data_IF_576335351247
#
_entry.id   IF_576335351247
#
_cell.length_a   1.000
_cell.length_b   1.000
_cell.length_c   1.000
_cell.angle_alpha   90.00
_cell.angle_beta   90.00
_cell.angle_gamma   90.00
#
_symmetry.space_group_name_H-M   'P 1'
#
loop_
_entity.id
_entity.type
_entity.pdbx_description
1 polymer ?
#
# COMPACT_ATOMS: atom_id res chain seq x y z
N UNK A 1 8.87 18.02 -1.06
CA UNK A 1 7.73 17.06 -1.30
C UNK A 1 8.03 15.82 -1.09
N UNK A 2 7.08 15.32 -0.19
CA UNK A 2 7.42 13.87 0.28
C UNK A 2 6.28 12.87 -0.79
N UNK A 3 7.41 11.75 -1.08
CA UNK A 3 6.49 10.88 -1.77
C UNK A 3 6.31 9.61 -0.85
N UNK A 4 4.76 9.82 -1.06
CA UNK A 4 3.48 8.72 -0.49
C UNK A 4 3.22 7.69 -1.27
N UNK A 5 3.20 6.52 -0.88
CA UNK A 5 2.32 5.17 -1.62
C UNK A 5 1.39 4.96 -0.67
N UNK A 6 0.31 5.53 -0.94
CA UNK A 6 -1.12 3.88 -0.64
C UNK A 6 -1.30 2.97 -0.69
N UNK A 7 -1.75 1.91 0.02
CA UNK A 7 -1.79 0.49 0.09
C UNK A 7 -2.67 -0.35 0.51
N UNK A 8 -3.44 -1.68 -0.18
CA UNK A 8 -3.83 -2.11 0.19
C UNK A 8 -3.45 -3.25 0.54
N UNK A 9 -3.73 -4.30 1.91
CA UNK A 9 -2.52 -5.82 1.60
C UNK A 9 -3.58 -6.97 0.66
N UNK A 10 -4.71 -7.32 1.27
CA UNK A 10 -5.27 -8.34 0.46
C UNK A 10 -5.69 -8.31 -1.53
N UNK A 11 -5.31 -8.95 -2.29
CA UNK A 11 -5.69 -8.59 -3.48
C UNK A 11 -4.64 -7.78 -4.13
N UNK A 12 -3.87 -7.18 -3.71
CA UNK A 12 -2.76 -5.93 -3.68
C UNK A 12 -1.34 -6.60 -3.69
N UNK A 13 -0.94 -7.12 -2.24
CA UNK A 13 0.34 -7.54 -1.89
C UNK A 13 0.38 -9.09 -2.00
N UNK A 14 -0.73 -9.60 -0.74
CA UNK A 14 -1.10 -10.76 -1.35
C UNK A 14 -2.15 -11.29 -1.99
N UNK A 15 -1.88 -12.40 -2.20
CA UNK A 15 -2.75 -13.25 -2.80
C UNK A 15 -4.36 -13.16 -2.01
N UNK A 16 -5.54 -12.47 -2.68
CA UNK A 16 -6.66 -12.73 -2.00
C UNK A 16 -7.36 -12.63 -0.87
N UNK A 17 -7.38 -14.38 -0.74
CA UNK A 17 -7.47 -15.05 0.31
C UNK A 17 -6.64 -15.08 1.67
N UNK A 18 -5.05 -15.86 0.90
CA UNK A 18 -4.00 -17.19 1.48
C UNK A 18 -3.38 -16.42 2.27
N UNK A 19 -3.23 -15.15 2.56
CA UNK A 19 -2.40 -14.53 3.23
C UNK A 19 -1.14 -15.19 2.66
N UNK A 20 -0.90 -15.01 2.07
CA UNK A 20 0.68 -15.48 0.77
C UNK A 20 1.00 -14.89 0.09
N UNK A 21 1.90 -14.16 0.07
CA UNK A 21 2.78 -12.82 -0.51
C UNK A 21 2.45 -13.31 -1.85
N UNK A 22 2.38 -12.06 -2.48
CA UNK A 22 2.71 -12.45 -4.19
C UNK A 22 4.04 -12.16 -4.72
N UNK A 23 4.30 -13.93 -5.47
CA UNK A 23 5.74 -14.10 -5.36
C UNK A 23 6.71 -13.38 -5.79
N UNK A 24 6.56 -12.10 -6.61
CA UNK A 24 7.53 -11.31 -6.84
C UNK A 24 8.03 -10.13 -6.39
N UNK A 25 6.56 -9.92 -5.05
CA UNK A 25 6.79 -9.12 -3.91
C UNK A 25 7.10 -9.77 -2.81
N UNK A 26 7.19 -11.01 -2.52
CA UNK A 26 7.76 -11.62 -1.24
C UNK A 26 9.54 -11.44 -1.69
N UNK A 27 9.31 -12.25 -0.14
CA UNK A 27 11.23 -12.04 0.62
C UNK A 27 11.77 -10.39 0.21
N UNK A 28 11.40 -9.55 0.53
CA UNK A 28 11.56 -7.96 0.16
C UNK A 28 11.34 -7.38 -1.12
N UNK A 29 10.86 -8.02 -2.30
CA UNK A 29 10.86 -7.41 -3.54
C UNK A 29 9.60 -6.05 -3.36
N UNK A 30 8.76 -5.88 -2.99
CA UNK A 30 8.55 -4.55 -2.50
C UNK A 30 9.04 -3.95 -1.89
N UNK A 31 9.26 -4.10 -0.90
CA UNK A 31 10.66 -3.05 0.07
C UNK A 31 11.57 -2.76 -1.03
N UNK A 32 12.27 -3.33 -1.70
CA UNK A 32 13.78 -3.20 -2.67
C UNK A 32 12.87 -1.70 -3.80
N UNK A 33 11.25 -2.38 -4.28
CA UNK A 33 11.18 -1.35 -4.86
C UNK A 33 10.88 0.16 -4.70
N UNK A 34 10.32 0.13 -3.61
CA UNK A 34 9.90 1.15 -2.65
C UNK A 34 11.23 2.38 -2.26
N UNK A 35 11.73 1.79 -1.64
CA UNK A 35 13.22 1.57 -1.74
C UNK A 35 13.94 2.25 -2.97
N UNK A 36 13.74 1.75 -3.76
CA UNK A 36 14.67 2.26 -5.40
C UNK A 36 13.36 3.42 -5.90
N UNK A 37 12.59 3.26 -5.71
CA UNK A 37 11.72 4.72 -6.07
C UNK A 37 12.14 5.55 -5.30
N UNK A 38 12.53 6.17 -3.89
CA UNK A 38 12.63 6.62 -2.93
C UNK A 38 11.16 7.39 -2.96
N UNK A 39 10.72 6.10 -2.43
CA UNK A 39 9.02 6.50 -1.36
C UNK A 39 9.47 6.46 0.08
N UNK A 40 9.07 7.60 0.68
CA UNK A 40 9.28 8.56 1.62
C UNK A 40 8.78 7.81 3.05
N UNK A 41 7.36 7.60 2.25
CA UNK A 41 6.35 7.27 3.35
C UNK A 41 5.63 5.94 2.56
N UNK A 42 4.86 5.10 3.59
CA UNK A 42 3.84 4.17 2.86
C UNK A 42 2.99 3.82 3.62
N UNK A 43 1.48 3.99 3.41
CA UNK A 43 0.32 4.41 4.11
C UNK A 43 -0.55 3.07 3.56
N UNK A 44 -0.94 2.49 4.60
CA UNK A 44 -1.41 1.14 4.90
C UNK A 44 -2.90 1.67 4.98
N UNK A 45 -3.79 1.55 4.04
CA UNK A 45 -5.39 1.92 4.23
C UNK A 45 -6.03 0.48 3.68
N UNK A 46 -4.81 -0.68 3.89
CA UNK A 46 -5.96 -1.88 4.03
C UNK A 46 -7.49 -2.14 5.46
N UNK A 47 -8.38 -3.04 5.02
CA UNK A 47 -9.33 -3.41 5.86
C UNK A 47 -8.33 -4.51 7.22
N UNK A 48 -7.14 -4.83 6.84
CA UNK A 48 -6.81 -5.63 7.85
C UNK A 48 -6.29 -4.23 9.22
N UNK A 49 -5.80 -3.20 8.41
CA UNK A 49 -5.28 -1.60 9.20
C UNK A 49 -6.47 -1.56 10.71
N UNK A 50 -7.80 -1.15 9.74
CA UNK A 50 -8.44 -1.50 10.37
C UNK A 50 -9.24 -2.50 11.77
N UNK A 51 -8.84 -3.54 11.14
CA UNK A 51 -9.01 -5.11 12.15
C UNK A 51 -7.96 -4.68 13.26
N UNK A 52 -6.64 -4.22 13.20
CA UNK A 52 -5.33 -3.95 13.80
C UNK A 52 -6.01 -3.05 14.99
N UNK A 53 -6.40 -1.67 14.68
CA UNK A 53 -6.81 -0.70 15.28
C UNK A 53 -7.51 -0.90 16.12
N UNK A 54 -8.73 -1.83 15.76
CA UNK A 54 -9.67 -2.58 16.81
C UNK A 54 -9.37 -3.23 17.39
N UNK A 55 -8.16 -3.95 17.38
CA UNK A 55 -7.56 -4.84 18.34
C UNK A 55 -6.73 -4.40 19.19
N UNK A 56 -6.20 -3.37 18.95
CA UNK A 56 -5.71 -2.16 20.26
C UNK A 56 -6.55 -1.54 21.29
N UNK A 57 -8.03 -1.23 20.34
CA UNK A 57 -8.70 -0.45 21.11
C UNK A 57 -9.49 -0.91 22.58
N UNK A 58 -9.30 -2.59 21.96
CA UNK A 58 -9.97 -3.42 22.76
C UNK A 58 -8.40 -4.36 24.07
N UNK A 59 -7.43 -3.35 23.71
CA UNK A 59 -6.03 -3.97 24.50
C UNK A 59 -5.67 -5.08 24.30
N UNK A 60 -6.17 -5.75 22.86
CA UNK A 60 -5.74 -7.09 22.59
C UNK A 60 -4.28 -6.80 21.79
N UNK A 61 -3.65 -5.73 21.15
CA UNK A 61 -3.05 -5.35 20.48
C UNK A 61 -2.31 -4.32 21.34
N UNK A 62 -0.60 -4.42 20.80
CA UNK A 62 0.00 -3.43 21.50
C UNK A 62 1.14 -2.59 20.70
N UNK A 63 1.41 -3.34 19.85
CA UNK A 63 2.11 -3.12 18.17
C UNK A 63 1.78 -3.05 16.99
N UNK A 64 0.52 -2.38 16.73
CA UNK A 64 -0.28 -2.53 15.42
C UNK A 64 0.67 -2.42 14.11
N UNK A 65 1.70 -1.51 14.20
CA UNK A 65 2.90 -1.84 12.97
C UNK A 65 3.59 -2.84 13.28
N UNK A 66 3.97 -3.79 14.58
CA UNK A 66 4.78 -5.32 14.27
C UNK A 66 3.60 -6.06 13.82
N UNK A 67 2.00 -5.75 14.19
CA UNK A 67 1.38 -6.62 13.39
C UNK A 67 0.86 -6.58 11.82
N UNK A 68 0.90 -5.31 11.54
CA UNK A 68 0.87 -5.04 10.09
C UNK A 68 1.82 -5.60 9.48
N UNK A 69 3.26 -5.46 10.28
CA UNK A 69 4.33 -5.96 9.06
C UNK A 69 4.24 -7.81 9.02
N UNK A 70 3.59 -8.25 10.53
CA UNK A 70 3.16 -9.89 10.02
C UNK A 70 2.33 -9.73 9.16
N UNK A 71 0.97 -9.40 8.83
CA UNK A 71 0.04 -8.93 7.85
C UNK A 71 0.94 -8.94 6.46
N UNK A 72 1.80 -8.57 6.20
CA UNK A 72 2.70 -8.48 4.63
C UNK A 72 3.22 -9.17 4.53
N UNK A 73 2.98 -10.25 5.62
CA UNK A 73 3.82 -12.03 5.32
C UNK A 73 5.34 -11.68 3.86
N UNK A 74 6.25 -11.41 4.68
CA UNK A 74 7.43 -11.60 3.74
C UNK A 74 7.72 -10.34 2.40
N UNK A 75 6.60 -9.63 2.12
CA UNK A 75 6.65 -8.88 1.20
C UNK A 75 7.57 -7.42 1.93
N UNK A 76 7.86 -7.30 3.17
CA UNK A 76 9.04 -6.36 3.50
C UNK A 76 10.10 -7.60 4.49
N UNK A 77 11.01 -7.07 4.94
CA UNK A 77 12.00 -7.91 5.60
C UNK A 77 12.71 -6.92 6.64
N UNK A 78 12.89 -6.13 6.23
CA UNK A 78 13.60 -4.71 7.59
C UNK A 78 12.16 -4.21 8.28
N UNK A 79 11.89 -4.78 9.64
CA UNK A 79 11.31 -3.93 10.50
C UNK A 79 11.49 -2.83 11.02
N UNK A 80 12.45 -2.15 10.89
CA UNK A 80 12.66 -1.05 11.57
C UNK A 80 12.82 0.15 10.43
N UNK A 81 12.88 -0.42 9.00
CA UNK A 81 12.90 0.90 8.10
C UNK A 81 11.44 0.71 7.97
N UNK A 82 10.59 -0.81 7.96
CA UNK A 82 8.79 -0.43 8.29
C UNK A 82 8.19 0.33 9.04
N UNK A 83 8.78 0.13 10.29
CA UNK A 83 8.68 1.40 11.88
C UNK A 83 8.87 2.39 11.56
N UNK A 84 9.93 2.67 10.44
CA UNK A 84 10.08 4.30 9.90
C UNK A 84 9.15 4.65 9.51
N UNK A 85 8.91 4.01 8.32
CA UNK A 85 8.06 4.46 7.32
C UNK A 85 6.72 4.03 6.51
N UNK A 86 6.23 3.10 7.88
CA UNK A 86 4.90 2.53 7.02
C UNK A 86 4.22 3.41 8.22
N UNK A 87 2.93 3.75 7.99
CA UNK A 87 1.65 5.02 8.41
C UNK A 87 0.29 3.77 8.57
N UNK A 88 -0.16 3.44 10.03
CA UNK A 88 -1.47 3.32 10.02
C UNK A 88 -2.26 4.94 10.54
N UNK A 89 -3.52 5.03 8.88
CA UNK A 89 -4.17 6.03 9.26
C UNK A 89 -4.77 6.18 10.36
N UNK A 90 -5.62 6.91 11.13
CA UNK A 90 -6.48 6.60 12.06
C UNK A 90 -7.90 5.96 11.75
N UNK A 91 -8.16 6.60 10.39
CA UNK A 91 -9.34 5.35 9.46
C UNK A 91 -9.09 4.89 8.35
N UNK A 92 -8.73 3.91 8.59
CA UNK A 92 -8.19 3.05 7.02
C UNK A 92 -9.74 3.20 6.11
N UNK A 93 -10.59 3.15 6.25
CA UNK A 93 -11.91 2.06 6.27
C UNK A 93 -12.20 3.58 4.78
N UNK A 94 -11.95 4.82 4.98
CA UNK A 94 -12.73 5.33 3.93
C UNK A 94 -11.25 5.76 3.11
N UNK A 95 -10.54 4.49 2.34
CA UNK A 95 -9.10 4.52 1.94
C UNK A 95 -8.87 5.32 1.00
N UNK A 96 -9.46 5.97 0.03
CA UNK A 96 -9.35 7.22 -1.05
C UNK A 96 -9.59 8.17 0.03
N UNK A 97 -10.13 8.52 0.92
CA UNK A 97 -10.14 9.73 1.83
C UNK A 97 -8.79 10.04 2.63
N UNK A 98 -8.13 9.14 2.68
CA UNK A 98 -6.91 9.29 3.15
C UNK A 98 -5.59 9.92 2.01
N UNK A 99 -5.63 9.83 1.29
CA UNK A 99 -5.19 10.84 -0.04
C UNK A 99 -4.80 12.22 0.03
N UNK A 100 -3.80 12.28 0.15
CA UNK A 100 -3.23 13.97 0.22
C UNK A 100 -2.42 14.13 -1.17
N UNK A 101 -3.38 15.04 -1.54
CA UNK A 101 -3.15 15.08 -2.91
C UNK A 101 -2.36 16.53 -2.85
N UNK A 102 -1.97 17.14 -2.15
CA UNK A 102 -1.19 18.36 -2.18
C UNK A 102 0.36 17.57 -1.93
N UNK A 103 0.82 16.41 -1.57
CA UNK A 103 1.86 15.86 -1.88
C UNK A 103 2.11 14.99 -3.00
N UNK A 104 3.39 14.49 -3.05
CA UNK A 104 3.72 13.30 -4.69
C UNK A 104 3.10 12.03 -3.94
N UNK A 105 1.87 11.47 -4.59
CA UNK A 105 1.03 10.59 -4.67
C UNK A 105 1.24 9.70 -4.88
N UNK A 106 0.99 8.42 -4.97
CA UNK A 106 0.51 7.03 -5.24
C UNK A 106 -0.25 6.44 -4.55
N UNK A 107 -1.20 5.61 -5.46
CA UNK A 107 -2.15 4.40 -4.70
C UNK A 107 -2.39 3.34 -5.42
N UNK A 108 -2.13 1.85 -4.85
CA UNK A 108 -2.34 0.65 -4.49
C UNK A 108 -2.76 -0.41 -4.39
N UNK A 109 -4.51 -0.78 -4.78
CA UNK A 109 -5.04 -1.02 -4.54
C UNK A 109 -6.25 -2.02 -5.64
N UNK A 110 -6.72 -3.39 -5.52
CA UNK A 110 -7.27 -4.32 -6.40
C UNK A 110 -8.46 -3.38 -6.54
N UNK A 111 -9.19 -2.99 -5.81
CA UNK A 111 -10.46 -2.67 -5.60
C UNK A 111 -10.76 -1.57 -5.81
N UNK A 112 -9.24 -0.48 -6.33
CA UNK A 112 -9.74 0.94 -6.17
C UNK A 112 -10.61 1.66 -6.73
N UNK A 113 -11.12 1.12 -8.17
CA UNK A 113 -12.42 1.79 -8.53
C UNK A 113 -13.80 1.63 -7.42
N UNK A 114 -13.98 0.88 -6.69
CA UNK A 114 -14.61 1.00 -6.13
C UNK A 114 -14.72 1.74 -4.87
N UNK A 115 -13.30 1.69 -4.16
CA UNK A 115 -13.69 2.95 -3.36
C UNK A 115 -13.13 4.33 -3.63
N UNK A 116 -13.06 4.48 -4.76
CA UNK A 116 -13.05 5.58 -5.47
C UNK A 116 -14.61 6.18 -5.14
N UNK A 117 -15.10 4.88 -5.90
CA UNK A 117 -17.20 5.40 -6.15
C UNK A 117 -17.29 5.69 -4.85
N UNK A 118 -16.96 4.60 -3.72
CA UNK A 118 -17.65 4.78 -2.24
C UNK A 118 -17.33 6.23 -1.82
N UNK A 119 -16.15 6.44 -2.36
CA UNK A 119 -15.80 8.43 -1.63
C UNK A 119 -16.46 9.02 -2.48
N UNK A 120 -16.92 9.11 -3.89
CA UNK A 120 -17.73 10.13 -4.97
C UNK A 120 -16.37 10.22 -5.15
N UNK A 121 -15.17 9.85 -5.92
CA UNK A 121 -14.17 10.54 -6.50
C UNK A 121 -13.51 10.05 -7.26
N UNK A 122 -14.91 9.07 -8.40
CA UNK A 122 -14.66 8.58 -9.83
C UNK A 122 -13.88 9.33 -10.62
N UNK A 123 -13.95 10.62 -10.27
CA UNK A 123 -13.10 11.61 -11.52
C UNK A 123 -11.06 11.15 -11.11
N UNK A 124 -11.02 11.23 -9.75
CA UNK A 124 -9.50 10.57 -9.57
C UNK A 124 -8.95 9.76 -10.17
N UNK A 125 -10.33 8.32 -9.73
CA UNK A 125 -9.52 7.12 -10.30
C UNK A 125 -9.45 7.22 -12.62
N UNK A 126 -10.36 7.90 -12.81
CA UNK A 126 -10.45 8.46 -14.14
C UNK A 126 -9.23 8.77 -14.65
N UNK A 127 -8.94 9.69 -13.90
CA UNK A 127 -7.81 11.18 -14.20
C UNK A 127 -6.27 10.20 -13.93
N UNK A 128 -6.17 9.01 -13.51
CA UNK A 128 -4.80 8.70 -12.96
C UNK A 128 -4.82 6.69 -12.93
N UNK A 129 -6.00 6.15 -13.20
CA UNK A 129 -5.70 4.73 -13.71
C UNK A 129 -4.56 4.42 -14.18
N UNK A 130 -3.60 3.95 -14.03
CA UNK A 130 -2.16 3.10 -15.08
C UNK A 130 -0.78 4.51 -14.46
N UNK A 131 -1.33 5.47 -13.64
CA UNK A 131 -0.06 6.58 -13.84
C UNK A 131 -0.25 6.51 -12.11
N UNK A 132 -1.05 6.87 -11.36
CA UNK A 132 -0.76 7.40 -9.50
C UNK A 132 -1.86 6.57 -9.23
N UNK A 133 -2.91 5.65 -9.79
CA UNK A 133 -3.40 4.61 -9.19
C UNK A 133 -2.81 3.33 -10.36
N UNK A 134 -2.76 2.19 -9.40
CA UNK A 134 -2.65 1.36 -9.98
C UNK A 134 -3.69 -0.18 -9.00
N UNK A 135 -4.39 -0.89 -10.41
CA UNK A 135 -5.32 -2.10 -9.93
C UNK A 135 -4.45 -2.71 -10.37
N UNK A 136 -3.71 -3.64 -9.10
CA UNK A 136 -3.13 -5.24 -9.72
C UNK A 136 -4.06 -6.54 -9.38
N UNK A 137 -3.93 -7.09 -10.45
CA UNK A 137 -4.90 -8.30 -10.35
C UNK A 137 -4.15 -9.34 -8.93
N UNK A 138 -5.40 -9.44 -8.37
CA UNK A 138 -5.72 -10.16 -7.27
C UNK A 138 -4.96 -11.67 -7.45
N UNK A 139 -4.87 -11.84 -8.77
CA UNK A 139 -4.51 -13.91 -9.03
C UNK A 139 -2.47 -13.47 -9.32
N UNK A 140 -2.11 -12.27 -9.49
CA UNK A 140 -1.13 -11.76 -10.52
C UNK A 140 0.26 -12.73 -9.43
N UNK A 141 1.19 -12.52 -10.21
CA UNK A 141 2.25 -12.48 -9.67
C UNK A 141 3.21 -11.43 -9.24
N UNK A 142 2.31 -9.97 -9.14
CA UNK A 142 3.33 -8.79 -8.54
C UNK A 142 3.91 -8.14 -9.22
N UNK A 143 4.30 -8.72 -10.66
CA UNK A 143 5.30 -8.01 -11.97
C UNK A 143 4.69 -6.90 -11.95
N UNK A 144 3.48 -6.74 -12.13
CA UNK A 144 2.83 -5.16 -12.52
C UNK A 144 3.19 -4.39 -11.25
N UNK A 145 2.99 -4.54 -10.13
CA UNK A 145 3.52 -3.99 -8.84
C UNK A 145 4.45 -3.18 -9.30
N UNK A 146 5.63 -4.21 -9.07
CA UNK A 146 7.45 -3.61 -9.83
C UNK A 146 6.99 -2.61 -10.76
N UNK A 147 7.13 -3.28 -11.76
CA UNK A 147 6.92 -2.18 -12.88
C UNK A 147 6.33 -1.11 -12.60
N UNK A 148 5.13 -0.65 -12.21
CA UNK A 148 4.84 0.65 -12.09
C UNK A 148 5.01 1.29 -11.22
N UNK A 149 5.77 0.87 -9.62
CA UNK A 149 6.56 1.31 -9.15
C UNK A 149 7.90 1.97 -9.52
N UNK A 150 8.60 1.14 -10.30
CA UNK A 150 9.69 1.92 -11.55
C UNK A 150 9.32 3.00 -11.64
N UNK A 151 8.68 3.13 -12.11
CA UNK A 151 7.99 4.31 -12.99
C UNK A 151 7.82 5.43 -12.00
N UNK A 152 7.22 5.52 -10.30
CA UNK A 152 7.04 6.22 -9.60
C UNK A 152 8.77 6.88 -9.78
N UNK A 153 9.96 6.59 -10.04
CA UNK A 153 11.33 6.83 -9.67
C UNK A 153 11.24 8.67 -10.35
N UNK A 154 11.93 9.17 -9.82
CA UNK A 154 12.50 10.58 -10.12
C UNK A 154 12.94 10.11 -11.63
N UNK A 155 12.63 10.67 -12.92
CA UNK A 155 13.33 10.68 -13.91
C UNK A 155 15.27 10.46 -13.59
N UNK A 156 15.74 10.12 -14.20
CA UNK A 156 17.29 9.72 -13.96
C UNK A 156 17.63 11.42 -14.14
N UNK A 157 18.40 11.65 -12.94
CA UNK A 157 19.63 12.55 -13.60
C UNK A 157 20.43 12.62 -14.15
N UNK A 158 20.08 12.51 -15.43
CA UNK A 158 21.19 12.81 -16.72
C UNK A 158 22.19 13.56 -16.19
#
# INVERSE_FOLDING_TARGET
MSRILYFDINGTIVLGDSNTPKPKLAHGGLEAALKSAGVDQVVCVSSIAVFILQAVELGRERDPIGALFKACSGTFLDVDWFREHVIIPEKPSPRVACIDETQDWWYMDDAAEYYCGQAKRYDLYNAWEGSRILVPSPLSDGSEALKWIQNIAPAAKD
#
